data_IF_947415873294
#
_entry.id   IF_947415873294
#
_cell.length_a   1.000
_cell.length_b   1.000
_cell.length_c   1.000
_cell.angle_alpha   90.00
_cell.angle_beta   90.00
_cell.angle_gamma   90.00
#
_symmetry.space_group_name_H-M   'P 1'
#
loop_
_entity.id
_entity.type
_entity.pdbx_description
1 polymer ?
#
# COMPACT_ATOMS: atom_id res chain seq x y z
N UNK A 1 -1.83 11.78 -24.61
CA UNK A 1 -1.02 10.55 -23.81
C UNK A 1 0.73 11.13 -24.55
N UNK A 2 1.89 10.65 -23.04
CA UNK A 2 2.68 11.14 -23.86
C UNK A 2 3.25 9.81 -25.00
N UNK A 3 4.39 10.66 -26.06
CA UNK A 3 4.65 9.43 -26.94
C UNK A 3 5.44 8.80 -26.10
N UNK A 4 5.06 7.46 -27.12
CA UNK A 4 5.98 6.15 -26.24
C UNK A 4 7.94 6.25 -26.16
N UNK A 5 8.12 6.98 -26.97
CA UNK A 5 9.69 7.72 -26.98
C UNK A 5 10.18 8.19 -25.70
N UNK A 6 9.04 9.10 -25.49
CA UNK A 6 9.48 10.78 -24.54
C UNK A 6 9.06 9.28 -23.34
N UNK A 7 8.19 8.60 -23.10
CA UNK A 7 8.31 7.52 -21.87
C UNK A 7 9.87 6.78 -22.32
N UNK A 8 10.07 6.44 -22.69
CA UNK A 8 11.58 5.27 -23.21
C UNK A 8 12.47 6.22 -22.87
N UNK A 9 12.39 7.36 -22.83
CA UNK A 9 13.84 8.20 -22.84
C UNK A 9 13.85 8.81 -21.28
N UNK A 10 12.90 9.14 -20.82
CA UNK A 10 12.48 9.80 -19.08
C UNK A 10 12.50 8.13 -18.45
N UNK A 11 12.33 7.23 -18.82
CA UNK A 11 12.90 5.76 -18.03
C UNK A 11 14.19 5.91 -17.80
N UNK A 12 15.03 5.58 -19.39
CA UNK A 12 16.82 5.64 -19.42
C UNK A 12 17.42 6.82 -18.79
N UNK A 13 17.11 7.92 -18.39
CA UNK A 13 17.61 9.17 -17.73
C UNK A 13 17.20 8.73 -16.13
N UNK A 14 15.81 8.09 -15.81
CA UNK A 14 15.92 7.67 -14.01
C UNK A 14 16.56 6.39 -13.96
N UNK A 15 17.17 5.78 -15.12
CA UNK A 15 18.27 4.60 -14.73
C UNK A 15 19.50 4.59 -14.54
N UNK A 16 20.02 5.86 -14.98
CA UNK A 16 20.82 6.19 -15.14
C UNK A 16 21.02 7.12 -13.76
N UNK A 17 20.23 8.05 -13.35
CA UNK A 17 20.50 8.71 -12.10
C UNK A 17 20.46 7.83 -10.90
N UNK A 18 20.03 6.72 -11.18
CA UNK A 18 19.85 5.15 -9.80
C UNK A 18 18.47 4.86 -9.32
N UNK A 19 17.21 5.87 -9.89
CA UNK A 19 16.11 5.70 -9.51
C UNK A 19 15.95 4.16 -10.24
N UNK A 20 15.78 3.46 -9.99
CA UNK A 20 15.37 2.20 -10.86
C UNK A 20 13.84 1.89 -10.63
N UNK A 21 13.27 2.37 -9.37
CA UNK A 21 12.16 2.12 -9.19
C UNK A 21 11.27 2.75 -10.15
N UNK A 22 11.77 4.17 -10.18
CA UNK A 22 11.01 4.90 -11.35
C UNK A 22 11.29 4.88 -12.38
N UNK A 23 12.39 3.75 -13.12
CA UNK A 23 12.89 3.59 -14.20
C UNK A 23 12.03 2.31 -14.80
N UNK A 24 11.91 1.24 -13.81
CA UNK A 24 10.94 0.22 -13.82
C UNK A 24 9.43 0.84 -14.16
N UNK A 25 8.41 1.99 -13.15
CA UNK A 25 7.60 2.18 -13.46
C UNK A 25 7.39 2.44 -15.00
N UNK A 26 8.56 3.15 -15.10
CA UNK A 26 8.52 3.82 -16.75
C UNK A 26 8.31 2.99 -17.71
N UNK A 27 9.31 2.10 -17.61
CA UNK A 27 9.44 0.81 -18.45
C UNK A 27 8.33 0.23 -18.51
N UNK A 28 7.69 -0.55 -17.37
CA UNK A 28 6.40 -0.86 -16.61
C UNK A 28 5.19 -0.65 -17.91
N UNK A 29 4.77 0.81 -17.54
CA UNK A 29 3.68 1.50 -18.59
C UNK A 29 4.25 1.91 -19.94
N UNK A 30 5.40 1.62 -20.45
CA UNK A 30 5.74 1.57 -21.56
C UNK A 30 5.31 0.19 -22.41
N UNK A 31 5.53 -0.67 -21.41
CA UNK A 31 5.36 -2.40 -22.43
C UNK A 31 3.87 -2.51 -22.37
N UNK A 32 3.14 -1.61 -21.20
CA UNK A 32 1.74 -1.99 -21.44
C UNK A 32 1.45 -1.14 -22.52
N UNK A 33 1.53 0.01 -23.00
CA UNK A 33 1.36 1.04 -24.18
C UNK A 33 1.45 0.28 -25.20
N UNK A 34 3.11 -0.17 -25.15
CA UNK A 34 3.34 -0.63 -26.90
C UNK A 34 3.97 -1.70 -26.47
N UNK A 35 3.41 -3.45 -25.76
CA UNK A 35 3.74 -4.51 -25.97
C UNK A 35 4.61 -4.89 -27.24
N UNK A 36 5.17 -4.22 -28.35
CA UNK A 36 5.78 -4.59 -29.22
C UNK A 36 7.47 -4.25 -28.84
N UNK A 37 7.45 -3.26 -28.44
CA UNK A 37 8.75 -2.90 -27.75
C UNK A 37 9.85 -3.20 -26.77
N UNK A 38 10.29 -4.21 -27.91
CA UNK A 38 11.53 -5.03 -27.47
C UNK A 38 12.65 -3.89 -26.95
N UNK A 39 12.93 -2.88 -27.01
CA UNK A 39 13.35 -1.98 -26.26
C UNK A 39 13.16 -1.55 -24.63
N UNK A 40 12.03 -1.48 -24.78
CA UNK A 40 11.11 -1.31 -23.19
C UNK A 40 11.45 -2.22 -22.06
N UNK A 41 11.51 -3.89 -22.86
CA UNK A 41 11.37 -4.68 -22.56
C UNK A 41 12.60 -5.23 -21.70
N UNK A 42 13.60 -4.97 -22.66
CA UNK A 42 15.40 -5.14 -22.48
C UNK A 42 15.56 -3.89 -21.21
N UNK A 43 15.25 -2.78 -21.00
CA UNK A 43 15.51 -1.67 -20.26
C UNK A 43 14.62 -2.29 -18.95
N UNK A 44 13.75 -2.63 -18.63
CA UNK A 44 12.58 -3.24 -18.06
C UNK A 44 13.85 -4.58 -17.07
N UNK A 45 14.14 -5.43 -18.21
CA UNK A 45 15.03 -6.74 -17.55
C UNK A 45 16.11 -6.12 -17.09
N UNK A 46 16.91 -5.35 -17.02
CA UNK A 46 17.87 -4.09 -16.65
C UNK A 46 17.45 -3.74 -15.05
N UNK A 47 16.27 -2.76 -15.07
CA UNK A 47 16.25 -2.81 -13.49
C UNK A 47 14.79 -3.62 -12.98
N UNK A 48 14.93 -4.70 -13.02
CA UNK A 48 13.30 -5.22 -12.84
C UNK A 48 14.53 -5.57 -11.26
N UNK A 49 13.43 -5.91 -10.25
CA UNK A 49 14.00 -6.20 -8.92
C UNK A 49 13.92 -7.79 -8.64
N UNK A 50 13.80 -8.11 -9.26
CA UNK A 50 13.83 -9.71 -9.00
C UNK A 50 14.12 -11.05 -10.07
N UNK A 51 14.71 -12.01 -10.12
CA UNK A 51 14.92 -12.19 -10.91
C UNK A 51 13.79 -13.39 -11.83
N UNK A 52 12.48 -13.33 -11.30
CA UNK A 52 11.59 -13.74 -11.81
C UNK A 52 11.04 -12.42 -13.50
N UNK A 53 11.12 -11.62 -12.57
CA UNK A 53 10.83 -10.24 -12.98
C UNK A 53 11.42 -10.12 -14.57
N UNK A 54 13.04 -10.35 -14.28
CA UNK A 54 13.88 -9.94 -15.22
C UNK A 54 14.03 -11.32 -16.20
N UNK A 55 13.50 -12.55 -15.67
CA UNK A 55 12.94 -13.49 -16.94
C UNK A 55 11.97 -13.54 -17.47
N UNK A 56 10.66 -13.07 -16.95
CA UNK A 56 9.74 -12.45 -17.92
C UNK A 56 9.86 -11.47 -19.17
N UNK A 57 10.82 -10.46 -18.27
CA UNK A 57 11.24 -9.28 -19.90
C UNK A 57 11.55 -9.52 -20.65
N UNK A 58 12.61 -10.32 -20.31
CA UNK A 58 13.39 -11.03 -20.91
C UNK A 58 13.19 -12.40 -21.89
N UNK A 59 12.31 -12.99 -21.78
CA UNK A 59 10.89 -13.78 -22.29
C UNK A 59 10.29 -13.53 -23.75
N UNK A 60 9.76 -12.25 -23.15
CA UNK A 60 9.04 -11.43 -24.32
C UNK A 60 9.85 -10.16 -25.18
N UNK A 61 10.84 -10.44 -24.99
CA UNK A 61 11.92 -9.72 -25.94
C UNK A 61 12.30 -10.82 -26.83
N UNK A 62 12.41 -12.41 -26.69
CA UNK A 62 13.17 -13.18 -27.39
C UNK A 62 12.01 -13.88 -28.05
N UNK A 63 10.39 -13.40 -27.64
CA UNK A 63 9.29 -13.71 -28.30
C UNK A 63 9.59 -12.49 -28.96
N UNK A 64 9.38 -11.48 -29.56
CA UNK A 64 9.26 -10.13 -30.13
C UNK A 64 10.61 -10.43 -31.15
N UNK A 65 11.51 -10.63 -30.60
CA UNK A 65 12.73 -10.82 -31.46
C UNK A 65 13.86 -12.07 -31.35
N UNK A 66 14.01 -13.06 -31.62
CA UNK A 66 13.95 -14.72 -31.41
C UNK A 66 15.81 -13.95 -31.83
N UNK A 67 16.24 -13.27 -32.67
CA UNK A 67 17.73 -13.24 -33.22
C UNK A 67 18.59 -12.61 -32.00
N UNK A 68 17.41 -11.55 -30.91
CA UNK A 68 18.26 -10.59 -30.07
C UNK A 68 19.19 -11.56 -29.28
N UNK A 69 20.45 -11.30 -29.10
CA UNK A 69 21.72 -12.18 -28.51
C UNK A 69 21.16 -11.28 -27.20
N UNK A 70 20.91 -10.58 -27.00
CA UNK A 70 21.44 -9.50 -24.97
C UNK A 70 20.01 -10.83 -24.03
N UNK A 71 18.84 -10.50 -25.06
CA UNK A 71 17.50 -11.29 -24.26
C UNK A 71 18.40 -12.97 -24.24
N UNK A 72 18.55 -13.61 -25.05
CA UNK A 72 19.30 -14.94 -25.23
C UNK A 72 20.60 -14.92 -24.14
N UNK A 73 21.29 -14.49 -24.24
CA UNK A 73 22.36 -14.12 -22.72
C UNK A 73 21.70 -13.92 -21.69
N UNK A 74 21.21 -13.16 -21.48
CA UNK A 74 20.33 -12.83 -20.04
C UNK A 74 19.69 -13.92 -19.81
N UNK A 75 18.92 -15.17 -20.40
CA UNK A 75 17.79 -15.96 -20.59
C UNK A 75 18.70 -17.28 -19.88
N UNK A 76 19.82 -17.28 -20.68
CA UNK A 76 21.10 -18.34 -20.36
C UNK A 76 21.79 -18.16 -18.59
N UNK A 77 22.45 -16.63 -18.41
CA UNK A 77 22.63 -16.75 -17.30
C UNK A 77 21.79 -16.93 -16.20
N UNK A 78 20.44 -17.02 -16.34
CA UNK A 78 19.28 -17.48 -15.51
C UNK A 78 18.81 -18.92 -15.55
N UNK A 79 19.76 -19.73 -16.43
CA UNK A 79 19.65 -21.22 -16.29
C UNK A 79 18.48 -21.45 -17.02
N UNK A 80 17.62 -20.51 -18.11
CA UNK A 80 16.49 -21.29 -18.83
C UNK A 80 17.08 -21.17 -20.15
N UNK A 81 16.85 -22.32 -21.18
CA UNK A 81 17.50 -22.29 -22.20
C UNK A 81 16.02 -21.39 -23.33
N UNK A 82 17.03 -20.58 -23.79
CA UNK A 82 15.97 -19.72 -25.05
C UNK A 82 15.38 -20.26 -26.03
N UNK A 83 15.62 -21.57 -26.35
CA UNK A 83 14.99 -22.11 -27.64
C UNK A 83 13.72 -23.23 -26.86
N UNK A 84 13.70 -22.86 -25.65
CA UNK A 84 12.39 -23.39 -25.21
C UNK A 84 11.19 -22.40 -25.02
N UNK A 85 11.19 -21.10 -25.33
CA UNK A 85 10.51 -19.96 -25.04
C UNK A 85 9.94 -19.88 -26.50
N UNK A 86 10.58 -20.00 -27.56
CA UNK A 86 10.48 -19.60 -28.92
C UNK A 86 9.37 -20.91 -29.77
N UNK A 87 8.99 -21.71 -29.27
CA UNK A 87 8.55 -22.61 -29.52
C UNK A 87 6.88 -22.35 -29.30
N UNK A 88 6.16 -21.93 -27.96
CA UNK A 88 4.65 -21.91 -27.27
C UNK A 88 3.87 -20.84 -28.01
N UNK A 89 3.24 -21.02 -28.93
CA UNK A 89 1.70 -20.39 -29.47
C UNK A 89 0.72 -20.43 -28.37
N UNK A 90 0.81 -18.77 -28.52
CA UNK A 90 -0.08 -18.26 -27.88
C UNK A 90 -1.23 -18.79 -27.56
N UNK A 91 -1.94 -18.68 -26.30
CA UNK A 91 -2.95 -19.26 -25.85
C UNK A 91 -4.62 -18.80 -26.44
N UNK A 92 -5.04 -19.22 -27.09
CA UNK A 92 -6.56 -19.05 -27.78
C UNK A 92 -7.54 -19.15 -26.00
N UNK A 93 -9.12 -18.42 -26.44
CA UNK A 93 -9.56 -18.71 -24.99
C UNK A 93 -10.90 -19.43 -25.43
N UNK A 94 -11.52 -19.85 -24.31
CA UNK A 94 -12.43 -20.71 -24.04
C UNK A 94 -12.98 -21.88 -24.52
N UNK A 95 -12.71 -22.93 -23.40
CA UNK A 95 -13.81 -23.97 -23.58
C UNK A 95 -13.61 -25.18 -22.34
N UNK A 96 -14.44 -24.76 -21.67
CA UNK A 96 -15.05 -25.74 -20.22
C UNK A 96 -14.83 -27.16 -20.27
N UNK A 97 -14.19 -27.63 -18.83
CA UNK A 97 -13.72 -29.45 -19.31
C UNK A 97 -14.95 -30.39 -18.19
N UNK A 98 -15.03 -31.09 -19.06
CA UNK A 98 -15.66 -32.80 -18.42
C UNK A 98 -14.85 -33.33 -17.86
N UNK A 99 -15.29 -33.96 -16.46
CA UNK A 99 -14.85 -34.88 -15.40
C UNK A 99 -14.54 -36.20 -16.29
N UNK A 100 -13.57 -37.01 -16.39
CA UNK A 100 -13.58 -38.18 -15.26
C UNK A 100 -12.57 -38.96 -14.76
N UNK A 101 -13.19 -38.68 -13.35
CA UNK A 101 -13.29 -40.11 -12.49
C UNK A 101 -11.84 -40.98 -12.69
N UNK A 102 -11.86 -41.41 -11.70
CA UNK A 102 -10.54 -41.83 -10.61
C UNK A 102 -9.78 -43.36 -11.76
N UNK A 103 -8.34 -43.58 -11.31
CA UNK A 103 -7.92 -44.37 -10.97
C UNK A 103 -6.89 -45.08 -12.33
N UNK A 104 -5.72 -44.13 -12.44
CA UNK A 104 -4.83 -45.15 -12.54
C UNK A 104 -3.48 -44.45 -12.37
N UNK A 105 -2.07 -44.42 -11.32
CA UNK A 105 -1.54 -43.78 -11.29
C UNK A 105 -0.24 -43.94 -12.26
N UNK A 106 -0.39 -43.14 -12.83
CA UNK A 106 0.77 -43.29 -13.75
C UNK A 106 2.38 -43.31 -13.17
N UNK A 107 3.32 -44.05 -14.06
CA UNK A 107 4.78 -44.52 -13.78
C UNK A 107 5.66 -43.82 -13.79
N UNK A 108 5.12 -41.97 -13.83
CA UNK A 108 5.62 -40.30 -13.77
C UNK A 108 5.24 -40.19 -12.38
N UNK A 109 3.85 -40.82 -11.43
CA UNK A 109 3.36 -40.34 -10.49
C UNK A 109 4.20 -41.45 -9.31
N UNK A 110 4.86 -42.94 -9.57
CA UNK A 110 5.35 -43.29 -9.21
C UNK A 110 6.75 -43.53 -8.85
N UNK A 111 7.29 -42.86 -10.24
CA UNK A 111 9.05 -41.80 -10.29
C UNK A 111 8.77 -40.59 -9.21
N UNK A 112 7.53 -40.19 -9.17
CA UNK A 112 8.02 -38.85 -8.62
C UNK A 112 8.00 -39.29 -6.97
N UNK A 113 7.30 -40.18 -6.68
CA UNK A 113 6.84 -40.78 -5.42
C UNK A 113 8.39 -41.34 -4.96
N UNK A 114 9.04 -42.41 -5.30
CA UNK A 114 10.37 -42.64 -5.59
C UNK A 114 11.72 -41.50 -5.42
N UNK A 115 11.57 -40.58 -5.85
CA UNK A 115 12.35 -39.14 -6.03
C UNK A 115 12.25 -38.87 -4.67
N UNK A 116 10.77 -38.69 -3.83
CA UNK A 116 10.97 -38.22 -3.31
C UNK A 116 11.51 -38.90 -1.75
N UNK A 117 11.48 -40.12 -1.99
CA UNK A 117 11.72 -41.25 -0.88
C UNK A 117 13.46 -41.20 -0.93
N UNK A 118 13.77 -40.96 -2.08
CA UNK A 118 15.61 -40.88 -1.81
C UNK A 118 16.03 -39.74 -1.08
N UNK A 119 15.34 -38.83 -1.11
CA UNK A 119 16.25 -37.55 -0.65
C UNK A 119 16.21 -37.54 1.17
N UNK A 120 15.13 -38.76 1.82
CA UNK A 120 15.44 -38.46 3.31
C UNK A 120 16.41 -39.62 3.59
N UNK A 121 16.97 -40.18 2.87
CA UNK A 121 18.12 -40.90 3.57
C UNK A 121 19.64 -40.18 3.14
N UNK A 122 19.48 -38.76 3.16
CA UNK A 122 20.79 -38.18 3.17
C UNK A 122 20.60 -37.51 4.25
N UNK A 123 19.91 -37.87 5.51
CA UNK A 123 20.09 -37.08 6.73
C UNK A 123 21.08 -38.16 7.82
N UNK A 124 21.17 -39.23 7.23
CA UNK A 124 22.32 -40.11 8.45
C UNK A 124 23.60 -40.12 8.22
N UNK A 125 24.18 -39.46 7.57
CA UNK A 125 26.06 -39.23 7.38
C UNK A 125 26.02 -38.46 8.62
N UNK A 126 26.98 -39.16 9.68
CA UNK A 126 28.04 -38.24 10.80
C UNK A 126 28.84 -37.64 10.53
N UNK A 127 28.75 -36.47 11.49
CA UNK A 127 30.06 -35.67 10.82
C UNK A 127 31.33 -35.95 11.57
N UNK A 128 32.21 -35.85 10.60
CA UNK A 128 34.13 -36.31 10.96
C UNK A 128 34.84 -35.69 10.37
N UNK A 129 35.16 -34.83 10.83
CA UNK A 129 36.65 -33.97 11.32
C UNK A 129 37.01 -33.79 9.48
N UNK A 130 37.53 -32.68 9.63
CA UNK A 130 38.16 -31.72 8.22
C UNK A 130 39.72 -32.70 8.56
N UNK A 131 40.61 -32.12 7.38
CA UNK A 131 42.15 -31.87 7.20
C UNK A 131 42.06 -31.13 6.11
N UNK A 132 43.33 -30.48 5.91
CA UNK A 132 43.81 -29.73 5.23
C UNK A 132 44.46 -29.57 3.91
N UNK A 133 44.05 -29.25 2.82
CA UNK A 133 44.57 -28.67 1.48
C UNK A 133 46.02 -28.13 1.53
N UNK A 134 46.96 -28.98 1.11
CA UNK A 134 47.91 -29.07 0.63
C UNK A 134 48.30 -28.45 -0.52
N UNK A 135 48.93 -27.06 -0.99
CA UNK A 135 48.99 -26.34 -2.28
C UNK A 135 50.43 -26.89 -2.66
N UNK A 136 50.78 -27.10 -4.18
CA UNK A 136 52.23 -27.16 -4.45
C UNK A 136 53.26 -25.68 -4.32
N UNK A 137 54.04 -26.59 -4.14
CA UNK A 137 55.44 -25.45 -4.17
C UNK A 137 55.89 -24.75 -5.69
N UNK A 138 56.33 -23.26 -5.17
CA UNK A 138 58.00 -23.44 -5.74
C UNK A 138 58.15 -21.90 -6.36
N UNK A 139 59.11 -21.20 -5.91
CA UNK A 139 59.94 -20.23 -6.59
C UNK A 139 60.97 -19.29 -5.14
N UNK A 140 61.52 -19.23 -5.45
CA UNK A 140 62.71 -18.34 -4.76
C UNK A 140 62.88 -17.78 -3.15
N UNK A 141 64.32 -17.20 -2.61
CA UNK A 141 65.72 -17.41 -2.90
C UNK A 141 66.34 -17.39 -1.62
N UNK A 142 68.15 -17.34 -1.69
CA UNK A 142 68.75 -17.90 -0.58
C UNK A 142 68.94 -16.88 0.23
N UNK A 143 69.50 -17.01 1.41
CA UNK A 143 70.38 -16.01 2.49
C UNK A 143 70.03 -16.88 3.88
N UNK A 144 71.56 -16.91 4.18
CA UNK A 144 72.10 -17.68 5.17
C UNK A 144 71.89 -16.79 6.80
N UNK A 145 71.94 -17.13 7.48
CA UNK A 145 72.63 -17.02 9.00
C UNK A 145 72.44 -17.36 10.35
N UNK A 146 72.99 -18.06 11.03
CA UNK A 146 73.18 -18.54 11.94
C UNK A 146 72.46 -17.91 13.44
N UNK A 147 72.06 -19.26 14.23
CA UNK A 147 72.76 -19.02 15.88
C UNK A 147 71.95 -19.24 16.74
N UNK A 148 71.23 -20.06 17.27
CA UNK A 148 71.07 -20.25 18.37
C UNK A 148 70.69 -19.23 20.11
N UNK A 149 70.34 -19.41 20.53
CA UNK A 149 70.15 -20.24 21.98
C UNK A 149 69.02 -20.10 22.79
N UNK A 150 68.63 -21.46 23.48
CA UNK A 150 67.52 -21.64 24.83
C UNK A 150 68.22 -21.19 25.97
N UNK A 151 67.21 -20.47 27.21
CA UNK A 151 67.91 -20.39 28.41
C UNK A 151 66.51 -20.27 29.45
N UNK A 152 66.16 -21.37 29.81
CA UNK A 152 64.99 -21.35 30.44
C UNK A 152 64.96 -21.02 31.93
N UNK A 153 64.23 -20.46 33.09
CA UNK A 153 63.91 -20.76 34.43
C UNK A 153 63.72 -19.22 35.05
N UNK A 154 62.84 -18.77 36.19
CA UNK A 154 62.12 -20.00 36.81
C UNK A 154 61.27 -18.47 37.75
N UNK A 155 60.44 -18.85 38.18
CA UNK A 155 59.92 -18.69 39.73
C UNK A 155 59.61 -16.38 40.14
N UNK A 156 58.95 -16.38 40.79
CA UNK A 156 58.02 -17.03 41.65
C UNK A 156 57.16 -15.79 42.08
N UNK A 157 55.59 -16.46 42.66
CA UNK A 157 54.89 -15.53 43.69
C UNK A 157 54.97 -14.32 43.56
N UNK A 158 53.55 -13.52 43.84
CA UNK A 158 52.22 -14.22 45.05
C UNK A 158 51.13 -12.83 44.67
N UNK A 159 49.84 -13.27 44.83
CA UNK A 159 49.16 -12.64 45.42
C UNK A 159 48.25 -11.29 44.77
N UNK A 160 47.31 -11.30 44.55
CA UNK A 160 46.17 -10.71 45.38
C UNK A 160 45.41 -9.47 44.86
N UNK A 161 44.68 -8.95 44.38
CA UNK A 161 43.31 -8.41 44.97
C UNK A 161 43.56 -7.05 44.43
N UNK A 162 42.20 -6.67 43.33
CA UNK A 162 41.26 -5.93 43.28
C UNK A 162 41.84 -4.16 43.33
N UNK A 163 41.27 -3.48 42.61
CA UNK A 163 40.94 -2.31 41.84
C UNK A 163 41.89 -0.82 42.03
N UNK A 164 41.36 -0.19 41.01
CA UNK A 164 41.38 1.66 40.77
C UNK A 164 42.61 2.15 40.21
N UNK A 165 42.03 2.77 38.61
CA UNK A 165 41.92 3.89 38.11
C UNK A 165 43.27 4.26 37.26
N UNK A 166 43.15 4.38 36.24
CA UNK A 166 43.54 5.38 35.24
C UNK A 166 44.75 6.27 35.83
N UNK A 167 45.72 6.23 34.44
CA UNK A 167 46.45 7.26 33.67
C UNK A 167 47.46 7.73 34.51
N UNK A 168 48.74 7.82 33.83
CA UNK A 168 49.72 8.62 33.83
C UNK A 168 50.95 7.80 32.86
N UNK A 169 51.11 8.14 31.43
CA UNK A 169 51.75 9.25 30.69
C UNK A 169 53.22 9.37 30.70
N UNK A 170 53.87 9.23 29.60
CA UNK A 170 55.43 9.54 29.86
C UNK A 170 56.19 8.84 29.38
N UNK A 171 56.95 8.54 28.36
CA UNK A 171 57.60 9.80 27.63
C UNK A 171 58.35 9.11 26.28
N UNK A 172 58.26 10.08 25.08
CA UNK A 172 59.30 10.07 24.22
C UNK A 172 58.38 11.86 23.86
N UNK A 173 58.56 12.29 24.00
CA UNK A 173 59.22 13.98 23.49
C UNK A 173 59.57 13.74 22.33
N UNK A 174 60.12 15.07 22.03
CA UNK A 174 59.73 16.78 21.86
C UNK A 174 60.69 17.73 20.94
N UNK A 175 59.67 18.57 20.40
CA UNK A 175 60.18 19.66 19.88
C UNK A 175 59.22 20.59 19.06
N UNK A 176 58.75 21.77 20.18
CA UNK A 176 58.78 23.30 19.92
C UNK A 176 58.01 23.69 18.90
N UNK A 177 56.81 24.32 19.62
CA UNK A 177 56.69 25.45 19.99
C UNK A 177 56.14 26.47 19.03
N UNK A 178 54.98 26.71 18.41
CA UNK A 178 54.65 28.59 18.66
C UNK A 178 53.24 28.73 19.14
N UNK A 179 53.15 29.81 19.84
CA UNK A 179 51.62 30.10 19.98
C UNK A 179 50.67 31.05 18.91
N UNK A 180 49.85 30.39 18.44
CA UNK A 180 48.81 31.42 17.92
C UNK A 180 47.08 31.45 17.87
N UNK A 181 46.51 32.20 18.30
CA UNK A 181 44.82 31.82 18.62
C UNK A 181 44.46 32.57 17.51
N UNK A 182 44.16 31.43 16.93
CA UNK A 182 42.96 31.41 15.89
C UNK A 182 41.91 30.60 16.01
N UNK A 183 40.70 31.99 15.72
CA UNK A 183 39.13 31.68 16.07
C UNK A 183 39.28 30.82 14.01
N UNK A 184 39.25 29.80 14.08
CA UNK A 184 38.15 29.09 13.01
C UNK A 184 37.06 29.11 12.74
N UNK A 185 37.55 30.22 11.90
CA UNK A 185 35.92 30.92 10.92
C UNK A 185 35.94 29.78 9.59
N UNK A 186 34.42 29.47 9.68
CA UNK A 186 34.19 28.60 8.89
C UNK A 186 34.53 28.92 7.30
N UNK A 187 35.14 27.88 6.40
CA UNK A 187 36.21 27.93 4.62
C UNK A 187 35.13 28.47 4.08
N UNK A 188 35.12 29.26 3.34
CA UNK A 188 34.01 29.54 2.59
C UNK A 188 34.11 28.61 1.49
N UNK A 189 32.80 27.76 0.99
CA UNK A 189 32.24 27.42 -0.71
C UNK A 189 32.99 27.91 -1.63
N UNK A 190 33.92 27.35 -2.18
CA UNK A 190 34.09 27.99 -3.58
C UNK A 190 33.19 27.30 -4.36
N UNK A 191 31.83 28.55 -5.18
CA UNK A 191 30.87 28.50 -6.21
C UNK A 191 32.18 28.42 -7.33
N UNK A 192 31.80 28.05 -8.09
CA UNK A 192 32.47 27.82 -9.39
C UNK A 192 31.69 28.78 -10.44
N UNK A 193 32.19 29.50 -11.39
CA UNK A 193 32.02 30.56 -11.93
C UNK A 193 30.67 30.19 -12.82
N UNK A 194 30.76 28.69 -13.17
CA UNK A 194 29.81 28.08 -13.38
C UNK A 194 28.22 28.01 -13.09
N UNK A 195 28.41 27.70 -12.09
CA UNK A 195 27.65 27.69 -10.61
C UNK A 195 26.92 28.59 -10.02
N UNK A 196 27.82 29.53 -10.40
CA UNK A 196 26.96 30.88 -10.39
C UNK A 196 25.90 31.62 -11.47
N UNK A 197 26.67 31.05 -12.29
CA UNK A 197 25.82 31.21 -13.88
C UNK A 197 24.71 30.07 -14.07
N UNK A 198 24.37 29.19 -13.53
CA UNK A 198 23.47 28.14 -13.55
C UNK A 198 22.30 29.09 -12.26
N UNK A 199 22.75 29.61 -10.87
CA UNK A 199 21.79 30.16 -9.78
C UNK A 199 21.36 31.40 -10.54
N UNK A 200 22.26 32.00 -10.97
CA UNK A 200 21.45 33.66 -12.15
C UNK A 200 20.81 32.92 -12.66
N UNK A 201 20.79 31.96 -13.61
CA UNK A 201 19.71 31.42 -14.94
C UNK A 201 18.38 30.73 -13.81
N UNK A 202 18.53 30.05 -13.08
CA UNK A 202 17.77 29.99 -12.08
C UNK A 202 16.56 30.51 -11.70
N UNK A 203 17.25 31.84 -10.67
CA UNK A 203 16.43 32.67 -10.09
C UNK A 203 15.60 33.78 -11.54
N UNK A 204 16.18 34.07 -12.37
CA UNK A 204 15.82 34.46 -13.75
C UNK A 204 14.44 33.75 -14.45
N UNK A 205 14.84 32.37 -14.26
CA UNK A 205 13.74 31.15 -14.52
C UNK A 205 12.54 31.55 -13.59
N UNK A 206 12.62 31.26 -12.22
CA UNK A 206 12.01 31.56 -11.50
C UNK A 206 11.02 32.90 -11.11
N UNK A 207 11.87 33.82 -11.37
CA UNK A 207 11.00 35.77 -11.45
C UNK A 207 10.31 35.46 -12.74
N UNK A 208 11.03 34.87 -14.16
CA UNK A 208 9.89 35.02 -14.82
C UNK A 208 8.71 34.23 -15.01
N UNK A 209 8.81 32.59 -13.81
CA UNK A 209 7.25 32.06 -14.08
C UNK A 209 6.56 32.86 -12.97
N UNK A 210 7.01 33.46 -11.70
CA UNK A 210 6.06 34.24 -10.81
C UNK A 210 5.39 35.47 -11.36
N UNK A 211 5.93 35.99 -12.43
CA UNK A 211 5.63 36.82 -13.27
C UNK A 211 4.43 36.76 -13.64
N UNK A 212 4.71 35.46 -14.41
CA UNK A 212 3.99 34.89 -15.70
C UNK A 212 2.76 34.18 -14.87
N UNK A 213 2.68 33.94 -14.04
CA UNK A 213 1.67 33.01 -12.58
C UNK A 213 0.82 34.80 -12.18
N UNK A 214 1.46 35.44 -11.89
CA UNK A 214 0.79 37.09 -11.62
C UNK A 214 -0.33 37.52 -12.89
N UNK A 215 0.04 37.72 -14.38
CA UNK A 215 -0.13 38.10 -15.54
C UNK A 215 -1.12 37.22 -16.00
N UNK A 216 -1.27 35.73 -16.23
CA UNK A 216 -1.54 34.72 -17.05
C UNK A 216 -2.39 33.84 -15.80
N UNK A 217 -2.54 34.12 -14.23
CA UNK A 217 -3.93 33.79 -13.18
C UNK A 217 -5.31 34.56 -13.12
N UNK A 218 -5.07 36.00 -13.47
CA UNK A 218 -6.03 36.97 -13.73
C UNK A 218 -7.12 36.62 -14.70
N UNK A 219 -7.28 35.50 -14.67
CA UNK A 219 -8.53 35.22 -15.50
C UNK A 219 -9.67 33.93 -15.48
N UNK A 220 -10.09 33.85 -14.13
CA UNK A 220 -11.20 33.19 -13.87
C UNK A 220 -11.33 33.16 -11.96
N UNK A 221 -11.89 34.22 -11.89
CA UNK A 221 -12.78 34.00 -10.39
C UNK A 221 -13.85 34.77 -10.50
N UNK A 222 -15.07 33.67 -11.34
CA UNK A 222 -16.54 33.98 -11.58
C UNK A 222 -16.89 34.22 -9.69
N UNK A 223 -17.56 35.52 -9.64
CA UNK A 223 -17.87 35.60 -8.03
C UNK A 223 -19.42 35.28 -8.39
N UNK A 224 -19.72 33.92 -7.91
CA UNK A 224 -20.98 34.57 -7.82
C UNK A 224 -22.08 34.70 -7.01
N UNK A 225 -23.01 34.82 -7.15
CA UNK A 225 -23.33 36.18 -5.23
C UNK A 225 -24.20 35.00 -5.07
N UNK A 226 -23.70 35.54 -3.54
CA UNK A 226 -24.78 35.51 -2.02
C UNK A 226 -26.04 36.23 -2.02
N UNK A 227 -27.21 36.29 -2.32
CA UNK A 227 -27.88 36.88 -1.58
C UNK A 227 -28.56 36.69 0.03
N UNK A 228 -27.52 37.46 0.68
CA UNK A 228 -28.22 37.26 2.19
C UNK A 228 -29.84 38.48 2.25
N UNK A 229 -30.50 37.82 3.05
CA UNK A 229 -31.82 38.53 3.11
C UNK A 229 -31.83 40.12 4.13
N UNK A 230 -32.19 41.09 3.59
CA UNK A 230 -31.69 41.94 5.14
C UNK A 230 -32.97 42.74 4.76
N UNK A 231 -33.53 43.09 5.66
CA UNK A 231 -35.07 44.68 5.78
C UNK A 231 -34.75 45.48 5.89
N UNK A 232 -35.62 46.55 5.50
CA UNK A 232 -36.25 47.75 6.35
C UNK A 232 -36.96 48.65 5.09
N UNK A 233 -38.29 48.69 5.72
CA UNK A 233 -39.42 49.61 5.84
C UNK A 233 -39.43 50.47 4.56
N UNK A 234 -40.54 51.12 4.43
CA UNK A 234 -42.05 51.48 5.09
C UNK A 234 -43.28 51.45 4.30
N UNK A 235 -44.17 52.15 5.08
CA UNK A 235 -45.77 52.39 4.76
C UNK A 235 -46.42 52.07 3.74
N UNK A 236 -48.05 51.75 3.74
CA UNK A 236 -49.05 52.45 4.73
C UNK A 236 -50.07 52.07 4.83
N UNK A 237 -51.09 52.38 5.68
CA UNK A 237 -52.21 51.48 6.45
C UNK A 237 -53.28 51.28 4.87
N UNK A 238 -53.89 50.35 5.50
CA UNK A 238 -55.39 50.14 5.91
C UNK A 238 -56.02 49.21 5.97
N UNK A 239 -57.04 48.76 7.12
CA UNK A 239 -58.35 47.62 7.00
C UNK A 239 -57.80 46.43 7.38
N UNK A 240 -58.55 46.11 9.05
CA UNK A 240 -59.68 45.18 9.14
C UNK A 240 -60.96 44.98 9.13
N UNK A 241 -61.92 44.86 9.31
CA UNK A 241 -62.11 43.26 9.33
C UNK A 241 -63.01 42.30 8.45
N UNK A 242 -63.41 41.34 8.93
CA UNK A 242 -64.47 40.19 8.41
C UNK A 242 -64.48 39.37 7.36
N UNK A 243 -64.43 38.24 7.38
CA UNK A 243 -65.70 37.24 8.05
C UNK A 243 -65.34 35.89 6.64
N UNK A 244 -65.41 34.56 7.43
CA UNK A 244 -66.29 33.73 7.80
C UNK A 244 -65.74 32.71 7.78
N UNK A 245 -66.00 32.23 9.38
CA UNK A 245 -66.00 30.71 9.55
C UNK A 245 -67.35 30.13 9.99
N UNK A 246 -67.99 29.70 8.95
CA UNK A 246 -69.41 29.06 8.92
C UNK A 246 -69.61 28.23 9.81
N UNK A 247 -70.71 28.47 11.05
CA UNK A 247 -71.00 27.52 12.34
C UNK A 247 -72.49 26.72 10.92
N UNK A 248 -72.54 25.39 11.56
CA UNK A 248 -73.89 25.11 11.32
C UNK A 248 -74.18 24.36 12.82
N UNK A 249 -75.34 25.25 13.29
CA UNK A 249 -76.41 24.84 14.05
C UNK A 249 -77.29 23.97 13.42
N UNK A 250 -77.66 22.89 14.64
CA UNK A 250 -79.18 22.40 14.75
C UNK A 250 -79.58 21.71 15.56
N UNK A 251 -80.42 22.08 16.09
CA UNK A 251 -81.29 22.56 17.36
C UNK A 251 -82.09 20.63 17.81
N UNK A 252 -82.21 20.11 18.91
CA UNK A 252 -83.03 19.09 18.60
C UNK A 252 -83.25 18.27 19.79
N UNK A 253 -83.71 19.16 21.39
CA UNK A 253 -84.18 18.71 21.83
C UNK A 253 -84.06 17.40 23.27
N UNK A 254 -84.13 17.53 24.46
CA UNK A 254 -84.79 17.42 25.53
C UNK A 254 -84.71 16.06 26.30
N UNK A 255 -84.37 16.37 27.49
CA UNK A 255 -84.53 15.45 28.90
C UNK A 255 -83.87 14.84 29.56
N UNK A 256 -83.92 15.24 30.85
CA UNK A 256 -83.31 14.78 31.90
C UNK A 256 -83.62 13.91 32.86
N UNK A 257 -82.30 13.16 33.64
CA UNK A 257 -82.23 12.04 34.27
C UNK A 257 -80.50 12.22 34.50
N UNK A 258 -80.37 11.79 35.99
CA UNK A 258 -79.04 11.80 36.76
C UNK A 258 -78.88 10.54 36.59
N UNK A 259 -77.95 9.57 36.93
CA UNK A 259 -77.16 8.53 37.64
C UNK A 259 -75.72 8.67 38.00
N UNK A 260 -75.37 8.48 38.77
CA UNK A 260 -73.94 8.17 38.54
C UNK A 260 -73.55 7.06 38.29
N UNK A 261 -72.22 6.70 38.19
CA UNK A 261 -71.56 5.60 37.36
C UNK A 261 -70.40 5.68 36.93
N UNK A 262 -69.19 6.21 37.46
CA UNK A 262 -67.98 5.96 37.40
C UNK A 262 -67.81 4.37 36.60
N UNK A 263 -67.54 3.70 35.28
CA UNK A 263 -66.62 3.00 34.80
C UNK A 263 -65.92 2.91 33.32
N UNK A 264 -64.93 3.18 33.27
CA UNK A 264 -64.53 3.29 31.51
C UNK A 264 -64.53 2.18 30.99
N UNK A 265 -65.13 2.56 29.66
CA UNK A 265 -65.62 1.66 28.74
C UNK A 265 -63.99 1.11 28.40
N UNK A 266 -63.48 0.70 27.74
CA UNK A 266 -62.91 0.05 27.52
C UNK A 266 -63.63 -1.26 26.23
N UNK A 267 -63.63 -0.58 24.60
CA UNK A 267 -63.93 -1.90 24.27
C UNK A 267 -62.71 -2.29 23.72
N UNK A 268 -62.55 -4.11 23.22
CA UNK A 268 -62.07 -4.83 23.19
C UNK A 268 -61.62 -4.87 21.49
N UNK A 269 -60.67 -4.53 21.11
CA UNK A 269 -60.13 -4.91 19.11
C UNK A 269 -59.45 -5.30 19.42
N UNK A 270 -58.63 -6.77 19.79
CA UNK A 270 -57.12 -7.11 19.72
C UNK A 270 -56.92 -7.10 18.27
N UNK A 271 -56.39 -6.38 17.72
CA UNK A 271 -55.20 -6.32 16.55
C UNK A 271 -53.87 -6.83 17.40
N UNK A 272 -53.43 -7.75 17.72
CA UNK A 272 -52.01 -8.48 17.46
C UNK A 272 -51.33 -7.60 16.46
N UNK A 273 -50.30 -6.84 16.69
CA UNK A 273 -49.26 -6.42 15.68
C UNK A 273 -48.50 -7.41 15.08
N UNK A 274 -49.09 -7.92 14.19
CA UNK A 274 -47.96 -8.31 13.15
C UNK A 274 -46.59 -7.95 13.45
N UNK A 275 -45.52 -9.03 14.17
CA UNK A 275 -43.97 -8.43 14.17
C UNK A 275 -43.97 -7.43 12.87
N UNK A 276 -43.72 -6.28 13.05
CA UNK A 276 -43.21 -5.88 11.74
C UNK A 276 -41.35 -6.37 11.64
N UNK A 277 -41.00 -7.14 10.79
CA UNK A 277 -39.67 -7.47 10.57
C UNK A 277 -38.94 -6.39 10.84
N UNK A 278 -38.35 -6.17 12.04
CA UNK A 278 -37.26 -5.31 12.68
C UNK A 278 -36.48 -4.82 11.85
N UNK A 279 -36.69 -3.44 11.01
CA UNK A 279 -35.87 -2.69 10.22
C UNK A 279 -34.66 -3.03 10.63
N UNK A 280 -33.21 -3.09 10.20
CA UNK A 280 -32.13 -3.22 10.88
C UNK A 280 -31.38 -1.72 11.57
N UNK A 281 -31.47 -1.35 13.01
CA UNK A 281 -31.46 -0.57 13.64
C UNK A 281 -29.90 -0.11 12.89
N UNK A 282 -29.15 1.23 12.22
CA UNK A 282 -27.97 1.90 12.60
C UNK A 282 -27.68 1.98 13.69
N UNK A 283 -26.71 0.74 14.66
CA UNK A 283 -25.88 1.06 15.50
C UNK A 283 -26.21 -0.05 16.75
N UNK A 284 -25.47 -0.92 16.08
CA UNK A 284 -24.68 -2.19 17.42
C UNK A 284 -23.71 -3.19 16.51
N UNK A 285 -22.90 -2.58 15.47
CA UNK A 285 -22.15 -4.20 15.57
C UNK A 285 -21.27 -4.61 16.26
N UNK A 286 -21.53 -6.45 16.77
CA UNK A 286 -20.55 -7.11 16.95
C UNK A 286 -18.94 -6.10 17.20
N UNK A 287 -17.70 -6.71 18.30
CA UNK A 287 -17.05 -6.11 18.60
C UNK A 287 -16.04 -6.74 17.20
N UNK A 288 -15.65 -6.10 16.51
CA UNK A 288 -14.71 -6.62 15.52
C UNK A 288 -13.82 -6.98 15.77
N UNK A 289 -13.11 -6.66 17.07
CA UNK A 289 -12.17 -7.80 17.85
C UNK A 289 -12.27 -9.25 17.89
N UNK A 290 -13.78 -9.69 18.07
CA UNK A 290 -14.16 -10.68 18.63
C UNK A 290 -14.49 -11.82 17.33
N UNK A 291 -14.43 -10.98 16.03
CA UNK A 291 -14.35 -11.78 15.01
C UNK A 291 -13.42 -12.17 14.39
N UNK A 292 -13.76 -13.58 14.06
CA UNK A 292 -12.71 -14.26 12.85
C UNK A 292 -13.56 -15.03 11.63
N UNK A 293 -13.40 -13.60 10.42
CA UNK A 293 -13.72 -13.92 9.37
C UNK A 293 -13.46 -15.14 8.70
N UNK A 294 -14.20 -16.21 8.17
CA UNK A 294 -13.56 -17.01 6.84
C UNK A 294 -12.94 -15.83 5.94
N UNK A 295 -11.64 -16.79 5.23
CA UNK A 295 -11.02 -15.72 4.73
C UNK A 295 -11.67 -16.47 3.23
N UNK A 296 -12.03 -15.84 2.43
CA UNK A 296 -12.48 -15.89 0.87
C UNK A 296 -11.46 -15.38 -0.31
N UNK A 297 -11.79 -15.83 -1.57
CA UNK A 297 -11.39 -15.83 -2.05
C UNK A 297 -10.66 -14.45 -2.79
N UNK A 298 -9.98 -14.37 -3.51
CA UNK A 298 -9.69 -12.56 -4.32
C UNK A 298 -10.24 -12.59 -5.12
N UNK A 299 -11.03 -11.86 -5.51
CA UNK A 299 -11.95 -11.46 -6.49
C UNK A 299 -13.39 -11.72 -5.95
N UNK A 300 -13.51 -12.19 -4.85
CA UNK A 300 -14.79 -12.42 -4.42
C UNK A 300 -15.72 -11.47 -4.06
N UNK A 301 -17.17 -10.70 -4.50
CA UNK A 301 -18.05 -9.62 -4.16
C UNK A 301 -18.68 -10.31 -2.76
N UNK A 302 -18.61 -9.40 -1.98
CA UNK A 302 -19.22 -9.69 -0.80
C UNK A 302 -19.97 -8.39 -0.46
N UNK A 303 -21.16 -8.47 0.65
CA UNK A 303 -21.85 -7.64 0.58
C UNK A 303 -22.42 -7.39 1.76
N UNK A 304 -22.43 -6.11 2.72
CA UNK A 304 -22.90 -5.60 3.91
C UNK A 304 -23.42 -4.39 4.06
N UNK A 305 -24.64 -4.30 4.23
CA UNK A 305 -25.72 -3.13 4.63
C UNK A 305 -25.84 -2.65 3.49
N UNK A 306 -26.16 -3.06 1.79
CA UNK A 306 -26.62 -2.53 1.01
C UNK A 306 -24.83 -1.84 0.23
N UNK A 307 -23.59 -2.18 0.83
CA UNK A 307 -22.55 -1.84 0.47
C UNK A 307 -21.70 -3.35 -0.27
N UNK A 308 -21.54 -3.12 -1.71
CA UNK A 308 -21.28 -4.61 -2.47
C UNK A 308 -19.82 -4.08 -2.26
N UNK A 309 -18.73 -5.14 -2.36
CA UNK A 309 -17.31 -5.02 -2.27
C UNK A 309 -16.58 -5.85 -2.49
N UNK A 310 -15.56 -5.79 -3.10
CA UNK A 310 -14.56 -6.64 -4.11
C UNK A 310 -13.04 -6.33 -3.79
N UNK A 311 -12.42 -7.24 -3.28
CA UNK A 311 -10.72 -7.11 -2.99
C UNK A 311 -10.66 -7.76 -4.60
N UNK A 312 -10.00 -7.36 -5.89
CA UNK A 312 -10.16 -7.91 -6.95
C UNK A 312 -8.40 -8.65 -7.85
N UNK A 313 -6.92 -7.82 -6.78
CA UNK A 313 -5.91 -8.56 -6.85
C UNK A 313 -5.22 -8.40 -5.76
N UNK A 314 -4.36 -9.59 -5.59
CA UNK A 314 -3.39 -9.54 -4.43
C UNK A 314 -2.51 -7.94 -4.51
N UNK A 315 -2.32 -7.54 -5.96
CA UNK A 315 -1.18 -5.95 -5.53
C UNK A 315 -2.33 -5.33 -5.56
N UNK A 316 -3.55 -4.84 -5.23
CA UNK A 316 -4.24 -3.88 -5.09
C UNK A 316 -4.00 -3.90 -3.43
N UNK A 317 -2.93 -4.23 -2.51
CA UNK A 317 -2.69 -4.09 -1.50
C UNK A 317 -1.22 -3.42 -0.90
N UNK A 318 -0.62 -2.09 -0.78
CA UNK A 318 0.53 -2.10 -0.42
C UNK A 318 0.56 -1.68 0.84
N UNK A 319 2.52 -1.99 1.40
CA UNK A 319 2.22 -1.44 2.83
C UNK A 319 2.58 0.41 2.22
N UNK A 320 2.45 1.32 2.96
CA UNK A 320 3.19 2.74 2.46
C UNK A 320 4.14 3.36 4.28
N UNK A 321 4.25 4.43 3.99
CA UNK A 321 5.22 5.14 4.94
C UNK A 321 4.74 5.17 6.35
N UNK A 322 5.47 5.79 6.96
CA UNK A 322 4.89 6.67 7.99
C UNK A 322 3.91 7.59 8.36
N UNK A 323 4.09 7.96 6.77
CA UNK A 323 3.35 9.63 6.66
C UNK A 323 2.29 9.02 5.11
N UNK A 324 1.19 9.93 4.87
CA UNK A 324 0.52 9.82 3.74
C UNK A 324 -0.12 11.42 3.54
N UNK A 325 0.08 11.96 2.44
CA UNK A 325 -0.25 13.27 2.29
C UNK A 325 -0.09 14.43 3.50
N UNK A 326 0.56 14.33 4.35
CA UNK A 326 0.27 14.62 5.65
C UNK A 326 0.12 14.66 6.59
N UNK A 327 -0.45 13.47 6.90
CA UNK A 327 -1.24 12.67 7.88
C UNK A 327 -0.21 11.58 8.06
N UNK A 328 0.22 11.51 9.82
CA UNK A 328 1.17 10.80 10.26
C UNK A 328 0.38 9.48 10.67
N UNK A 329 0.82 8.44 10.97
CA UNK A 329 0.97 7.25 11.75
C UNK A 329 1.34 7.61 12.72
N UNK A 330 0.13 6.85 13.29
CA UNK A 330 0.25 6.91 14.85
C UNK A 330 0.40 5.18 15.51
N UNK A 331 0.18 4.57 14.88
CA UNK A 331 0.51 2.97 15.27
C UNK A 331 1.99 2.56 13.98
N UNK A 332 2.49 3.50 13.27
CA UNK A 332 3.73 3.38 13.09
C UNK A 332 4.33 3.33 11.24
N UNK A 333 2.97 2.60 10.55
CA UNK A 333 3.15 2.75 9.41
C UNK A 333 1.65 2.38 8.38
N UNK A 334 1.41 3.38 7.17
CA UNK A 334 -0.56 3.08 6.72
C UNK A 334 0.26 1.75 5.74
N UNK A 335 -0.74 1.31 5.56
CA UNK A 335 -1.27 0.18 4.85
C UNK A 335 -2.99 0.39 3.49
N UNK A 336 -2.33 0.32 2.52
CA UNK A 336 -3.19 0.96 1.62
C UNK A 336 -4.14 -0.53 0.66
N UNK A 337 -5.10 -0.44 0.57
CA UNK A 337 -6.39 -1.29 0.01
C UNK A 337 -6.45 -0.37 -0.98
N UNK A 338 -6.61 -1.09 -1.99
CA UNK A 338 -7.73 -0.79 -3.15
C UNK A 338 -8.65 -1.55 -3.57
N UNK A 339 -9.93 -1.32 -2.93
CA UNK A 339 -11.59 -1.97 -3.36
C UNK A 339 -12.24 -1.79 -3.96
N UNK A 340 -12.97 -2.48 -5.14
CA UNK A 340 -14.20 -2.12 -5.67
C UNK A 340 -15.44 -2.42 -4.96
N UNK A 341 -15.31 -0.95 -4.61
CA UNK A 341 -17.32 -0.69 -3.85
C UNK A 341 -18.40 -0.30 -4.70
N UNK A 342 -19.67 -0.86 -4.66
CA UNK A 342 -20.72 -0.50 -5.15
C UNK A 342 -21.57 -0.04 -4.26
N UNK A 343 -22.24 1.09 -4.08
CA UNK A 343 -23.51 1.21 -3.26
C UNK A 343 -25.15 0.61 -4.03
N UNK A 344 -25.09 -0.26 -3.21
CA UNK A 344 -26.63 -0.63 -3.73
C UNK A 344 -27.74 -0.49 -2.37
N UNK A 345 -27.57 0.37 -1.86
CA UNK A 345 -28.49 1.11 -0.74
C UNK A 345 -29.40 2.19 -1.55
N UNK A 346 -29.67 2.20 -2.29
CA UNK A 346 -30.75 2.82 -3.45
C UNK A 346 -30.45 4.35 -3.27
N UNK A 347 -29.85 4.98 -2.25
CA UNK A 347 -29.32 6.48 -2.29
C UNK A 347 -27.97 6.94 -2.39
N UNK A 348 -27.68 8.02 -2.70
CA UNK A 348 -26.47 8.59 -2.97
C UNK A 348 -25.88 8.38 -1.42
N UNK A 349 -24.62 8.22 -0.71
CA UNK A 349 -24.29 8.37 0.23
C UNK A 349 -21.89 8.62 0.51
N UNK A 350 -21.95 8.67 1.36
CA UNK A 350 -20.40 8.02 2.01
C UNK A 350 -20.41 7.21 2.60
N UNK A 351 -19.72 6.28 2.36
CA UNK A 351 -19.08 4.98 2.59
C UNK A 351 -19.01 5.19 4.76
N UNK A 352 -19.94 4.69 5.25
CA UNK A 352 -19.46 4.86 6.57
C UNK A 352 -17.99 4.72 7.42
N UNK A 353 -17.32 5.46 7.65
CA UNK A 353 -16.08 5.71 8.15
C UNK A 353 -15.55 4.64 9.20
N UNK A 354 -16.90 4.02 9.31
CA UNK A 354 -16.31 2.93 10.46
C UNK A 354 -16.64 1.28 10.00
N UNK A 355 -16.91 1.16 8.61
CA UNK A 355 -17.69 0.20 8.14
C UNK A 355 -16.64 -0.58 7.72
N UNK A 356 -15.37 -0.65 7.30
CA UNK A 356 -14.07 -1.16 6.66
C UNK A 356 -13.29 -1.25 8.04
N UNK A 357 -12.82 -2.85 8.53
CA UNK A 357 -11.85 -3.03 9.54
C UNK A 357 -10.85 -4.15 9.20
N UNK A 358 -9.98 -3.64 9.62
CA UNK A 358 -8.65 -4.48 9.32
C UNK A 358 -7.99 -5.15 10.53
N UNK A 359 -8.28 -6.85 10.35
CA UNK A 359 -7.64 -7.46 11.25
C UNK A 359 -6.08 -8.10 11.16
N UNK A 360 -4.86 -8.56 12.23
CA UNK A 360 -3.93 -8.83 12.14
C UNK A 360 -4.01 -10.36 12.72
N UNK A 361 -3.04 -11.30 12.69
CA UNK A 361 -2.82 -12.70 13.62
C UNK A 361 -2.72 -12.44 14.48
N UNK A 362 -2.42 -11.35 15.30
CA UNK A 362 -2.30 -11.21 16.68
C UNK A 362 -3.75 -10.55 17.42
N UNK A 363 -5.12 -10.26 16.64
CA UNK A 363 -6.10 -9.82 16.87
C UNK A 363 -6.21 -8.30 16.94
N UNK A 364 -5.47 -7.84 16.65
CA UNK A 364 -5.27 -6.30 16.80
C UNK A 364 -6.12 -5.87 15.20
N UNK A 365 -7.09 -4.78 15.85
CA UNK A 365 -7.99 -4.33 14.29
C UNK A 365 -7.59 -2.86 14.50
N UNK A 366 -7.78 -2.61 13.19
CA UNK A 366 -7.64 -1.18 12.89
C UNK A 366 -8.11 -0.60 11.46
N UNK A 367 -9.27 0.53 12.16
CA UNK A 367 -10.25 1.14 11.94
C UNK A 367 -9.56 1.90 10.65
N UNK A 368 -10.48 2.13 9.51
CA UNK A 368 -10.25 2.63 7.77
C UNK A 368 -10.18 4.45 8.61
N UNK A 369 -8.65 4.88 7.96
CA UNK A 369 -8.43 5.96 8.27
C UNK A 369 -9.13 7.03 7.00
N UNK A 370 -9.43 7.82 7.34
CA UNK A 370 -10.30 8.66 6.18
C UNK A 370 -10.16 9.96 5.61
N UNK A 371 -9.01 10.53 6.86
CA UNK A 371 -7.73 11.67 6.09
C UNK A 371 -6.99 11.35 5.63
N UNK A 372 -6.00 9.96 5.84
CA UNK A 372 -5.52 9.28 5.19
C UNK A 372 -5.74 8.83 3.87
N UNK A 373 -6.98 8.13 3.92
CA UNK A 373 -7.79 7.52 2.41
C UNK A 373 -7.60 8.76 1.44
N UNK A 374 -8.54 10.14 1.76
CA UNK A 374 -7.91 11.08 0.93
C UNK A 374 -7.03 12.26 0.95
N UNK A 375 -6.26 12.12 1.43
CA UNK A 375 -4.81 12.19 1.40
C UNK A 375 -3.89 11.06 0.02
N UNK A 376 -4.16 10.30 0.42
CA UNK A 376 -3.32 8.87 -0.54
C UNK A 376 -4.53 9.28 -2.09
N UNK A 377 -5.53 9.60 -1.95
CA UNK A 377 -6.13 9.48 -3.37
C UNK A 377 -6.04 10.78 -4.75
N UNK A 378 -6.19 10.22 -5.59
CA UNK A 378 -5.54 10.93 -6.80
C UNK A 378 -6.43 10.62 -7.63
N UNK A 379 -7.49 10.81 -7.79
CA UNK A 379 -8.51 10.46 -9.44
C UNK A 379 -7.98 10.19 -10.25
N UNK A 380 -8.24 9.06 -10.89
CA UNK A 380 -7.97 8.59 -12.41
C UNK A 380 -6.37 8.14 -12.51
N UNK A 381 -5.57 8.32 -11.37
CA UNK A 381 -4.09 7.46 -11.33
C UNK A 381 -3.95 6.40 -10.15
N UNK A 382 -4.33 6.56 -8.73
CA UNK A 382 -4.08 5.31 -8.32
C UNK A 382 -5.53 4.99 -7.64
N UNK A 383 -6.58 5.59 -7.24
CA UNK A 383 -8.23 5.19 -6.75
C UNK A 383 -8.83 6.45 -7.37
N UNK A 384 -9.97 5.79 -7.83
CA UNK A 384 -11.21 6.97 -7.93
C UNK A 384 -11.83 7.34 -6.68
N UNK A 385 -11.98 7.11 -6.18
CA UNK A 385 -12.86 7.31 -4.66
C UNK A 385 -12.41 7.09 -3.25
N UNK A 386 -12.27 8.37 -2.47
CA UNK A 386 -11.53 8.04 -1.41
C UNK A 386 -12.86 7.73 0.07
N UNK A 387 -12.45 7.24 1.26
CA UNK A 387 -13.78 6.79 1.94
C UNK A 387 -14.45 8.18 2.55
N UNK A 388 -14.21 9.44 1.92
CA UNK A 388 -14.92 10.61 2.53
C UNK A 388 -16.05 10.70 1.06
N UNK A 389 -16.04 10.31 -0.02
CA UNK A 389 -16.73 11.02 -1.34
C UNK A 389 -17.75 10.01 -1.34
N UNK A 390 -18.59 10.64 -1.83
CA UNK A 390 -19.79 10.30 -2.44
C UNK A 390 -19.83 8.86 -3.33
N UNK A 391 -20.52 8.06 -2.98
CA UNK A 391 -20.95 6.88 -3.60
C UNK A 391 -22.20 7.42 -4.42
N UNK A 392 -22.48 7.09 -6.06
CA UNK A 392 -23.76 6.87 -6.10
C UNK A 392 -24.42 5.69 -6.08
N UNK A 393 -25.53 5.67 -6.06
CA UNK A 393 -26.55 4.33 -6.02
C UNK A 393 -27.00 3.57 -7.12
N UNK A 394 -26.02 3.66 -8.01
CA UNK A 394 -26.47 3.43 -9.43
C UNK A 394 -26.10 2.34 -9.67
N UNK A 395 -25.24 0.97 -8.05
CA UNK A 395 -24.93 -0.31 -8.28
C UNK A 395 -23.59 -0.68 -9.04
N UNK A 396 -22.98 0.85 -9.80
CA UNK A 396 -21.48 0.20 -10.22
C UNK A 396 -20.57 0.54 -9.09
N UNK A 397 -19.70 -0.31 -9.43
CA UNK A 397 -18.22 -0.12 -8.42
C UNK A 397 -17.20 0.67 -9.28
N UNK A 398 -16.83 1.21 -7.99
CA UNK A 398 -15.93 2.49 -7.39
C UNK A 398 -14.79 2.17 -6.84
N UNK A 399 -12.90 2.45 -7.75
CA UNK A 399 -12.23 1.95 -6.83
C UNK A 399 -11.66 3.15 -5.37
N UNK A 400 -11.74 2.45 -4.58
CA UNK A 400 -11.63 2.90 -3.33
C UNK A 400 -10.32 2.69 -2.56
N UNK A 401 -9.34 3.74 -2.13
CA UNK A 401 -8.31 3.57 -1.24
C UNK A 401 -8.65 3.37 0.29
N UNK A 402 -8.61 2.37 0.70
CA UNK A 402 -9.06 2.22 2.13
C UNK A 402 -7.58 2.46 2.92
N UNK A 403 -7.68 2.97 3.31
CA UNK A 403 -6.04 3.13 4.36
C UNK A 403 -6.37 3.03 5.61
N UNK A 404 -5.00 2.62 6.41
CA UNK A 404 -5.02 1.91 7.88
C UNK A 404 -3.56 2.00 7.98
N UNK A 405 -3.84 2.38 9.63
CA UNK A 405 -2.49 2.43 10.24
C UNK A 405 -2.14 1.97 11.65
N UNK A 406 -1.54 0.61 10.85
CA UNK A 406 -1.21 -0.56 10.97
C UNK A 406 0.49 -0.28 11.92
N UNK A 407 0.24 -1.59 13.04
CA UNK A 407 1.81 -1.51 13.58
C UNK A 407 3.03 -2.64 12.63
N UNK A 408 3.70 -1.83 12.65
CA UNK A 408 5.30 -2.66 12.10
C UNK A 408 5.27 -3.93 11.81
N UNK A 409 4.76 -4.80 13.05
CA UNK A 409 4.62 -6.08 13.18
C UNK A 409 3.54 -6.90 12.90
N UNK A 410 2.42 -6.47 12.20
CA UNK A 410 1.12 -6.84 12.04
C UNK A 410 1.45 -7.66 10.46
N UNK A 411 0.51 -9.04 10.82
CA UNK A 411 0.74 -10.43 9.70
C UNK A 411 -0.52 -10.90 9.42
N UNK A 412 -0.45 -11.32 8.46
CA UNK A 412 -2.02 -11.63 8.02
C UNK A 412 -3.02 -11.07 8.06
N UNK A 413 -3.46 -9.71 7.71
CA UNK A 413 -4.01 -9.10 7.52
C UNK A 413 -5.04 -9.02 6.65
N UNK A 414 -6.22 -9.32 7.71
CA UNK A 414 -7.85 -9.77 6.70
C UNK A 414 -8.45 -8.74 6.55
N UNK A 415 -8.85 -8.13 5.66
CA UNK A 415 -9.84 -7.03 5.77
C UNK A 415 -11.11 -7.47 5.42
N UNK A 416 -12.51 -7.22 6.41
CA UNK A 416 -13.68 -7.16 6.26
C UNK A 416 -14.58 -5.76 6.65
N UNK A 417 -15.61 -6.20 6.96
CA UNK A 417 -16.52 -4.93 7.54
C UNK A 417 -17.26 -5.43 8.42
N UNK A 418 -17.45 -4.60 9.37
CA UNK A 418 -18.32 -4.69 10.65
C UNK A 418 -19.84 -5.09 10.77
N UNK A 419 -20.21 -4.72 9.58
CA UNK A 419 -21.83 -5.38 9.02
C UNK A 419 -21.59 -7.03 8.80
N UNK A 420 -20.78 -7.31 7.91
CA UNK A 420 -20.16 -9.17 7.94
C UNK A 420 -18.91 -9.33 8.56
N UNK A 421 -19.00 -9.54 9.58
CA UNK A 421 -17.55 -10.19 10.58
C UNK A 421 -17.55 -12.16 9.97
N UNK A 422 -18.50 -12.45 9.38
CA UNK A 422 -18.24 -13.96 9.11
C UNK A 422 -17.19 -14.44 7.80
N UNK A 423 -16.68 -13.28 7.33
CA UNK A 423 -16.29 -13.31 5.60
C UNK A 423 -14.95 -12.31 5.21
N UNK A 424 -13.55 -12.63 4.89
CA UNK A 424 -12.98 -11.41 4.91
C UNK A 424 -11.72 -11.91 3.79
N UNK A 425 -11.24 -10.91 3.49
CA UNK A 425 -10.05 -11.02 2.62
C UNK A 425 -8.65 -10.85 2.83
N UNK A 426 -7.85 -12.02 3.17
CA UNK A 426 -6.38 -11.60 3.34
C UNK A 426 -5.65 -10.88 2.06
N UNK A 427 -5.57 -9.73 2.79
CA UNK A 427 -5.22 -8.51 2.06
C UNK A 427 -3.63 -8.40 1.81
N UNK A 428 -2.52 -8.49 2.71
CA UNK A 428 -1.48 -8.26 3.49
C UNK A 428 -1.03 -9.50 4.16
N UNK A 429 0.26 -10.40 3.83
CA UNK A 429 0.63 -11.33 4.43
C UNK A 429 1.77 -10.81 6.00
N UNK A 430 2.19 -9.74 5.38
CA UNK A 430 3.18 -8.69 6.34
C UNK A 430 3.02 -7.29 5.86
N UNK A 431 3.66 -6.44 6.93
CA UNK A 431 4.02 -4.99 6.89
C UNK A 431 5.01 -5.23 6.75
N UNK A 432 6.16 -4.82 5.87
CA UNK A 432 7.50 -4.90 5.91
C UNK A 432 8.31 -3.62 6.91
#
# INVERSE_FOLDING_TARGET
MAESDTILQLGIEAAREGNREEARNLFSLLTRQDPDNVQAWLWLAGVAEGPDERRAALEHVVALEPSNEMARKGLQALGVDPDSVSGRPAPTPVATPPPPAAADLSEEDLYAAELDSAFDDYDMVEKVGGTPRNEPTGYGDQGDDESASAGAFASSSSSSARERVESRRSARTRSLIDEDSGTMTRAPFQITPLARLLIGFAVVLLLGFLIFSLFFNKGNSGTAGVPTPVASATADASGLPSATSVTTDTTGIGGTGAISGTDMLTPTDTLEPTPVPAEPQPGSYADPATANPEQVAIGTTLEANGWGYTYPDATYAASLGSSVGGVNAQNGRFAVILAFIANKTGTEQVIPADLFVLKDAQGRVYPANTAASRAYVQPGINADKSLEDTLPADGESYSVALVFDVAPDATNLVLFTRANQGQGFLVLNSVP
#
